data_IF_051318671771
#
_entry.id   IF_051318671771
#
_cell.length_a   1.000
_cell.length_b   1.000
_cell.length_c   1.000
_cell.angle_alpha   90.00
_cell.angle_beta   90.00
_cell.angle_gamma   90.00
#
_symmetry.space_group_name_H-M   'P 1'
#
loop_
_entity.id
_entity.type
_entity.pdbx_description
1 polymer ?
#
# COMPACT_ATOMS: atom_id res chain seq x y z
N UNK A 1 9.74 -7.85 6.78
CA UNK A 1 9.47 -8.96 5.63
C UNK A 1 9.68 -10.30 5.92
N UNK A 2 7.88 -10.73 5.68
CA UNK A 2 7.50 -11.88 5.77
C UNK A 2 7.93 -13.04 4.82
N UNK A 3 8.70 -14.04 5.17
CA UNK A 3 9.15 -15.46 3.96
C UNK A 3 8.19 -16.00 3.47
N UNK A 4 7.27 -16.29 4.36
CA UNK A 4 6.22 -17.21 4.31
C UNK A 4 5.26 -17.58 4.96
N UNK A 5 3.39 -17.73 4.48
CA UNK A 5 2.30 -17.76 5.22
C UNK A 5 2.01 -18.93 5.35
N UNK A 6 1.47 -19.44 6.20
CA UNK A 6 0.91 -21.27 6.02
C UNK A 6 -0.19 -21.28 6.17
N UNK A 7 -1.15 -22.25 5.65
CA UNK A 7 -2.35 -22.48 5.69
C UNK A 7 -3.25 -22.37 6.77
N UNK A 8 -4.14 -21.96 7.33
CA UNK A 8 -5.11 -22.16 8.41
C UNK A 8 -6.63 -21.68 7.65
N UNK A 9 -7.62 -23.14 7.66
CA UNK A 9 -8.53 -22.74 6.90
C UNK A 9 -10.05 -22.16 7.51
N UNK A 10 -9.87 -21.17 8.21
CA UNK A 10 -10.75 -20.38 9.28
C UNK A 10 -10.98 -19.13 9.29
N UNK A 11 -9.80 -18.47 9.18
CA UNK A 11 -9.37 -17.00 8.79
C UNK A 11 -8.94 -16.34 7.51
N UNK A 12 -9.89 -15.89 7.27
CA UNK A 12 -9.52 -14.75 5.69
C UNK A 12 -8.16 -13.46 6.48
N UNK A 13 -7.26 -13.85 6.50
CA UNK A 13 -5.98 -12.84 7.29
C UNK A 13 -5.70 -12.23 6.35
N UNK A 14 -5.29 -10.83 5.69
CA UNK A 14 -4.74 -10.23 4.85
C UNK A 14 -3.53 -9.76 5.55
N UNK A 15 -2.30 -9.46 4.51
CA UNK A 15 -1.40 -8.75 4.82
C UNK A 15 -2.03 -6.98 4.57
N UNK A 16 -2.43 -5.97 4.97
CA UNK A 16 -2.73 -4.70 5.12
C UNK A 16 -1.69 -3.37 5.45
N UNK A 17 -1.71 -2.83 4.56
CA UNK A 17 -0.75 -1.42 5.01
C UNK A 17 0.48 -1.75 5.91
N UNK A 18 1.36 -3.14 4.88
CA UNK A 18 2.70 -3.08 5.34
C UNK A 18 3.96 -2.43 4.07
N UNK A 19 5.44 -1.30 4.09
CA UNK A 19 5.39 -1.09 3.45
C UNK A 19 7.33 -1.56 3.90
N UNK A 20 7.98 -1.69 2.82
CA UNK A 20 9.28 -1.25 2.62
C UNK A 20 9.95 -0.30 1.83
N UNK A 21 10.98 0.36 3.28
CA UNK A 21 11.80 1.66 2.47
C UNK A 21 12.93 1.25 1.72
N UNK A 22 13.60 -0.06 2.41
CA UNK A 22 15.12 0.24 2.23
C UNK A 22 15.52 -0.85 1.28
N UNK A 23 16.86 -0.99 0.92
CA UNK A 23 17.17 -1.78 -0.27
C UNK A 23 17.45 -2.97 0.21
N UNK A 24 17.03 -4.11 -0.66
CA UNK A 24 17.09 -5.84 -0.45
C UNK A 24 18.11 -6.31 -1.16
N UNK A 25 18.92 -6.70 -1.10
CA UNK A 25 19.85 -7.32 -1.92
C UNK A 25 20.02 -9.19 -0.93
N UNK A 26 20.24 -9.72 -2.20
CA UNK A 26 20.08 -11.26 -2.40
C UNK A 26 21.10 -12.05 -3.32
N UNK A 27 21.87 -12.69 -2.88
CA UNK A 27 22.57 -13.83 -3.64
C UNK A 27 22.14 -15.19 -3.02
N UNK A 28 21.94 -15.92 -3.60
CA UNK A 28 21.15 -17.20 -3.97
C UNK A 28 21.48 -18.58 -5.09
N UNK A 29 21.84 -19.67 -4.46
CA UNK A 29 22.26 -20.18 -5.15
C UNK A 29 21.39 -21.73 -5.48
N UNK A 30 20.24 -21.67 -4.74
CA UNK A 30 19.18 -21.98 -4.35
C UNK A 30 18.28 -22.40 -5.68
N UNK A 31 17.74 -23.74 -5.83
CA UNK A 31 17.00 -23.57 -7.22
C UNK A 31 15.67 -23.23 -7.24
N UNK A 32 15.20 -22.74 -6.33
CA UNK A 32 13.42 -22.01 -6.39
C UNK A 32 14.22 -20.35 -5.30
N UNK A 33 13.57 -19.86 -6.02
CA UNK A 33 13.94 -18.51 -5.60
C UNK A 33 12.76 -17.29 -5.56
N UNK A 34 12.23 -16.98 -4.68
CA UNK A 34 10.86 -15.51 -4.74
C UNK A 34 11.23 -14.93 -3.56
N UNK A 35 11.31 -13.53 -4.80
CA UNK A 35 11.85 -12.46 -3.53
C UNK A 35 10.83 -11.04 -4.24
N UNK A 36 10.32 -10.42 -3.01
CA UNK A 36 9.49 -9.50 -2.82
C UNK A 36 9.72 -8.22 -1.89
N UNK A 37 9.64 -7.03 -2.38
CA UNK A 37 9.71 -5.94 -1.70
C UNK A 37 8.96 -6.29 0.10
N UNK A 38 8.21 -6.79 0.04
CA UNK A 38 7.44 -6.72 1.06
C UNK A 38 6.76 -8.09 1.59
N UNK A 39 6.88 -9.44 0.30
CA UNK A 39 7.01 -10.93 0.71
C UNK A 39 7.34 -11.28 -0.41
N UNK A 40 8.29 -12.69 0.14
CA UNK A 40 9.00 -13.61 -1.24
C UNK A 40 7.68 -14.54 -1.45
N UNK A 41 7.46 -15.20 -0.91
CA UNK A 41 6.04 -16.03 -1.37
C UNK A 41 4.82 -15.61 -1.01
N UNK A 42 3.76 -15.72 -1.52
CA UNK A 42 2.24 -15.79 -0.70
C UNK A 42 1.85 -16.56 -0.92
N UNK A 43 1.38 -17.95 -0.41
CA UNK A 43 0.03 -18.22 -0.89
C UNK A 43 -1.46 -18.76 0.15
N UNK A 44 -1.42 -17.59 1.18
CA UNK A 44 -2.37 -17.55 1.85
C UNK A 44 -3.43 -16.68 1.96
N UNK A 45 -2.80 -15.29 2.28
CA UNK A 45 -3.26 -14.46 2.08
C UNK A 45 -3.39 -13.17 0.98
N UNK A 46 -4.57 -12.52 0.83
CA UNK A 46 -4.30 -11.27 0.06
C UNK A 46 -3.75 -9.98 0.60
N UNK A 47 -3.00 -9.34 -0.37
CA UNK A 47 -2.29 -8.32 -0.09
C UNK A 47 -2.92 -7.54 -0.63
N UNK A 48 -2.50 -6.24 0.69
CA UNK A 48 -3.48 -5.01 0.44
C UNK A 48 -3.12 -3.40 0.98
N UNK A 49 -3.37 -2.19 0.41
CA UNK A 49 -2.22 -1.35 0.72
C UNK A 49 -1.10 -1.27 1.39
N UNK A 50 -0.15 -2.16 0.35
CA UNK A 50 1.29 -2.04 0.46
C UNK A 50 1.75 -1.41 0.14
N UNK A 51 3.24 -1.45 0.09
CA UNK A 51 4.34 -1.03 -0.82
C UNK A 51 5.68 -1.15 -0.46
N UNK A 52 6.18 -0.78 -1.93
CA UNK A 52 8.13 -0.99 -1.87
C UNK A 52 8.52 0.22 -2.23
N UNK A 53 9.01 0.87 -1.94
CA UNK A 53 9.99 1.98 -2.11
C UNK A 53 11.45 1.90 -2.26
N UNK A 54 12.09 0.69 -1.47
CA UNK A 54 13.59 -0.09 -1.68
C UNK A 54 13.94 -0.46 -2.94
N UNK A 55 15.11 -0.20 -2.98
CA UNK A 55 15.29 -1.28 -4.31
C UNK A 55 15.62 -2.81 -3.56
N UNK A 56 15.58 -3.80 -5.22
CA UNK A 56 15.80 -4.71 -4.92
C UNK A 56 16.55 -5.74 -6.02
N UNK A 57 18.23 -5.60 -5.42
CA UNK A 57 19.32 -6.57 -6.07
C UNK A 57 19.65 -7.72 -5.40
N UNK A 58 19.22 -8.76 -6.78
CA UNK A 58 19.01 -9.97 -7.23
C UNK A 58 20.25 -10.73 -7.37
N UNK A 59 21.15 -11.29 -7.04
CA UNK A 59 22.29 -12.19 -7.77
C UNK A 59 22.00 -13.96 -7.71
N UNK A 60 21.64 -14.17 -8.74
CA UNK A 60 21.35 -15.70 -8.72
C UNK A 60 22.27 -16.54 -9.44
N UNK A 61 23.13 -17.61 -8.68
CA UNK A 61 23.66 -18.58 -9.67
C UNK A 61 23.23 -19.77 -9.09
N UNK A 62 21.92 -20.06 -9.05
CA UNK A 62 20.70 -21.31 -9.26
C UNK A 62 21.15 -22.40 -10.62
N UNK A 63 21.20 -23.69 -10.55
CA UNK A 63 21.54 -24.31 -11.59
C UNK A 63 20.48 -23.77 -12.62
N UNK A 64 20.59 -24.16 -13.89
CA UNK A 64 19.69 -23.41 -15.60
C UNK A 64 19.02 -24.88 -15.10
N UNK A 65 17.64 -24.89 -15.07
CA UNK A 65 16.99 -25.46 -15.44
C UNK A 65 15.71 -25.40 -15.93
N UNK A 66 15.16 -26.20 -17.23
CA UNK A 66 13.69 -25.28 -17.42
C UNK A 66 12.61 -26.12 -16.73
N UNK A 67 12.67 -26.91 -15.41
CA UNK A 67 12.13 -27.03 -14.30
C UNK A 67 11.31 -26.12 -13.48
N UNK A 68 10.03 -26.22 -13.51
CA UNK A 68 9.17 -25.26 -12.98
C UNK A 68 9.84 -25.29 -11.23
N UNK A 69 10.22 -26.51 -10.95
CA UNK A 69 11.00 -26.17 -9.43
C UNK A 69 12.18 -25.31 -8.76
N UNK A 70 12.67 -25.05 -10.89
CA UNK A 70 14.17 -24.12 -10.47
C UNK A 70 13.56 -23.16 -10.89
N UNK A 71 12.24 -21.91 -10.84
CA UNK A 71 12.19 -20.94 -11.32
C UNK A 71 12.53 -19.74 -10.09
N UNK A 72 12.89 -18.91 -10.56
CA UNK A 72 13.26 -17.26 -10.39
C UNK A 72 11.43 -16.44 -10.24
N UNK A 73 11.37 -16.26 -9.16
CA UNK A 73 10.43 -14.93 -9.34
C UNK A 73 10.65 -13.97 -8.66
N UNK A 74 10.55 -12.62 -9.05
CA UNK A 74 11.28 -11.63 -7.99
C UNK A 74 9.83 -10.94 -8.51
N UNK A 75 9.24 -9.59 -7.77
CA UNK A 75 8.56 -8.36 -8.10
C UNK A 75 8.92 -7.46 -6.89
N UNK A 76 8.69 -6.12 -7.03
CA UNK A 76 8.43 -5.09 -6.22
C UNK A 76 7.73 -5.34 -4.73
N UNK A 77 6.75 -6.15 -4.80
CA UNK A 77 5.69 -6.07 -3.80
C UNK A 77 6.13 -7.75 -3.91
N UNK A 78 5.41 -8.78 -4.52
CA UNK A 78 5.29 -10.19 -4.29
C UNK A 78 6.05 -11.02 -5.08
N UNK A 79 7.57 -11.97 -4.81
CA UNK A 79 7.87 -12.73 -5.96
C UNK A 79 6.80 -13.65 -6.49
N UNK A 80 6.75 -14.63 -5.60
CA UNK A 80 5.76 -15.88 -6.44
C UNK A 80 3.96 -15.49 -5.46
N UNK A 81 3.37 -15.37 -5.91
CA UNK A 81 1.78 -15.37 -5.47
C UNK A 81 0.48 -15.86 -5.61
N UNK A 82 -0.03 -16.78 -5.27
CA UNK A 82 -1.28 -17.55 -5.08
C UNK A 82 -2.70 -16.69 -4.63
N UNK A 83 -2.56 -15.43 -3.95
CA UNK A 83 -3.26 -14.51 -3.59
C UNK A 83 -3.53 -13.25 -4.06
N UNK A 84 -4.63 -12.86 -4.04
CA UNK A 84 -4.97 -11.22 -4.54
C UNK A 84 -4.01 -10.04 -4.31
N UNK A 85 -3.96 -9.59 -5.04
CA UNK A 85 -2.71 -8.09 -4.86
C UNK A 85 -3.90 -6.75 -5.22
N UNK A 86 -3.54 -6.42 -4.40
CA UNK A 86 -5.05 -5.07 -4.27
C UNK A 86 -4.36 -3.47 -3.92
N UNK A 87 -4.85 -2.25 -4.11
CA UNK A 87 -4.57 -1.08 -4.34
C UNK A 87 -3.09 -1.05 -3.66
N UNK A 88 -1.87 -1.39 -4.05
CA UNK A 88 -0.70 -1.78 -3.74
C UNK A 88 0.43 -1.15 -4.72
N UNK A 89 1.48 -0.39 -3.77
CA UNK A 89 2.66 0.14 -5.40
C UNK A 89 3.84 -0.36 -5.14
N UNK A 90 4.83 -0.21 -6.25
CA UNK A 90 6.12 -0.19 -5.92
C UNK A 90 6.61 0.84 -6.72
N UNK A 91 7.54 1.42 -5.83
CA UNK A 91 9.05 2.68 -6.39
C UNK A 91 9.91 2.06 -6.68
N UNK A 92 10.41 1.23 -6.12
CA UNK A 92 12.01 0.59 -5.99
C UNK A 92 12.41 -0.46 -6.90
N UNK A 93 13.37 0.42 -7.89
CA UNK A 93 14.37 -0.66 -8.97
C UNK A 93 14.54 -2.53 -8.78
N UNK A 94 14.01 -3.05 -9.49
CA UNK A 94 14.15 -4.41 -10.11
C UNK A 94 15.34 -5.05 -10.78
N UNK A 95 16.46 -5.40 -9.76
CA UNK A 95 17.82 -5.92 -10.94
C UNK A 95 17.84 -7.53 -10.49
N UNK A 96 17.59 -8.13 -11.50
CA UNK A 96 18.15 -9.81 -11.34
C UNK A 96 19.44 -10.20 -11.90
N UNK A 97 20.20 -10.55 -11.71
CA UNK A 97 21.75 -10.54 -12.30
C UNK A 97 21.82 -12.39 -12.51
N UNK A 98 22.43 -12.55 -13.13
CA UNK A 98 23.08 -13.95 -13.59
C UNK A 98 24.36 -13.84 -12.82
N UNK A 99 24.20 -14.82 -11.94
CA UNK A 99 25.90 -14.79 -11.86
C UNK A 99 26.89 -16.20 -11.64
N UNK A 100 26.36 -16.84 -13.11
CA UNK A 100 26.76 -17.82 -13.83
C UNK A 100 27.91 -17.14 -14.70
N UNK A 101 28.90 -17.84 -14.65
CA UNK A 101 30.50 -17.70 -15.49
C UNK A 101 29.72 -18.97 -16.30
N UNK A 102 30.08 -18.70 -17.74
CA UNK A 102 29.84 -19.43 -18.61
C UNK A 102 29.27 -20.69 -18.62
N UNK A 103 28.24 -21.01 -18.08
CA UNK A 103 27.02 -22.03 -17.95
C UNK A 103 25.96 -21.82 -19.21
N UNK A 104 25.90 -22.62 -20.27
CA UNK A 104 24.53 -22.69 -21.35
C UNK A 104 23.40 -23.15 -20.66
N UNK A 105 22.14 -22.84 -21.11
CA UNK A 105 21.07 -23.42 -20.75
C UNK A 105 20.10 -21.87 -20.23
N UNK A 106 18.81 -22.33 -19.73
CA UNK A 106 17.63 -21.41 -19.39
C UNK A 106 16.63 -21.37 -18.43
N UNK A 107 16.62 -20.50 -17.65
CA UNK A 107 16.31 -20.62 -16.14
C UNK A 107 14.74 -20.42 -16.62
N UNK A 108 13.67 -20.47 -15.73
CA UNK A 108 12.28 -20.70 -15.94
C UNK A 108 12.37 -19.47 -14.77
N UNK A 109 11.24 -18.28 -15.36
CA UNK A 109 10.45 -17.87 -13.85
C UNK A 109 10.59 -15.89 -14.85
N UNK A 110 9.85 -15.46 -13.66
CA UNK A 110 9.81 -14.02 -14.35
C UNK A 110 10.17 -12.67 -13.18
N UNK A 111 10.36 -11.44 -13.58
CA UNK A 111 10.73 -10.37 -12.68
C UNK A 111 9.49 -9.42 -13.27
N UNK A 112 8.94 -8.82 -12.16
CA UNK A 112 7.54 -8.08 -12.53
C UNK A 112 7.79 -7.24 -11.20
N UNK A 113 7.26 -5.59 -12.10
CA UNK A 113 7.19 -4.17 -11.06
C UNK A 113 6.52 -4.32 -10.17
N UNK A 114 5.61 -4.99 -10.40
CA UNK A 114 4.73 -5.51 -8.99
C UNK A 114 4.74 -7.11 -8.34
N UNK A 115 5.22 -7.90 -9.16
CA UNK A 115 4.63 -9.34 -8.81
C UNK A 115 5.27 -9.93 -9.89
N UNK A 116 6.06 -10.85 -9.47
CA UNK A 116 7.16 -11.32 -10.28
C UNK A 116 5.94 -13.10 -10.99
N UNK A 117 5.19 -13.82 -10.57
CA UNK A 117 4.05 -14.62 -10.75
C UNK A 117 3.01 -14.58 -9.73
N UNK A 118 1.82 -14.61 -10.69
CA UNK A 118 0.51 -14.08 -10.01
C UNK A 118 -0.22 -14.63 -10.37
N UNK A 119 -0.75 -15.72 -9.93
CA UNK A 119 -1.92 -16.83 -10.08
C UNK A 119 -3.73 -15.86 -9.65
N UNK A 120 -3.72 -15.00 -8.96
CA UNK A 120 -4.72 -14.51 -8.38
C UNK A 120 -4.26 -13.06 -9.00
N UNK A 121 -5.36 -12.25 -9.34
CA UNK A 121 -6.25 -10.87 -9.51
C UNK A 121 -5.16 -9.80 -8.85
N UNK A 122 -3.99 -9.20 -9.84
CA UNK A 122 -3.24 -7.82 -9.15
C UNK A 122 -4.49 -6.61 -9.69
N UNK A 123 -4.91 -6.17 -8.62
CA UNK A 123 -5.37 -4.92 -8.96
C UNK A 123 -4.95 -3.80 -8.58
N UNK A 124 -5.80 -2.59 -8.86
CA UNK A 124 -5.68 -1.07 -8.74
C UNK A 124 -4.01 -0.52 -8.30
N UNK A 125 -2.91 -1.12 -8.76
CA UNK A 125 -1.98 -0.90 -8.29
C UNK A 125 -0.88 -0.46 -9.61
N UNK A 126 0.16 0.08 -8.95
CA UNK A 126 1.30 1.08 -10.00
C UNK A 126 2.56 0.46 -9.90
N UNK A 127 3.48 0.86 -10.64
CA UNK A 127 4.80 0.19 -10.71
C UNK A 127 5.53 1.49 -11.01
N UNK A 128 6.59 2.37 -10.70
CA UNK A 128 7.54 3.20 -11.23
C UNK A 128 8.80 2.87 -11.13
N UNK A 129 9.29 1.52 -10.61
CA UNK A 129 10.58 1.13 -10.98
C UNK A 129 10.85 0.72 -11.92
N UNK A 130 12.17 0.67 -12.03
CA UNK A 130 13.02 0.08 -13.25
C UNK A 130 12.96 -1.05 -13.02
N UNK A 131 12.69 -1.95 -14.22
CA UNK A 131 12.54 -3.73 -13.87
C UNK A 131 13.99 -4.09 -15.02
N UNK A 132 15.15 -5.25 -14.74
CA UNK A 132 16.14 -5.36 -14.65
C UNK A 132 16.54 -7.02 -14.69
N UNK A 133 16.16 -7.89 -15.68
CA UNK A 133 17.18 -9.35 -15.88
C UNK A 133 18.23 -9.64 -16.94
N UNK A 134 18.78 -9.95 -16.78
CA UNK A 134 20.21 -10.85 -17.23
C UNK A 134 20.15 -12.29 -17.49
N UNK A 135 19.02 -12.87 -16.56
CA UNK A 135 19.10 -14.36 -16.37
C UNK A 135 18.51 -14.90 -17.72
N UNK A 136 18.86 -15.60 -18.69
CA UNK A 136 18.45 -16.25 -19.56
C UNK A 136 17.10 -17.20 -19.43
N UNK A 137 16.47 -16.79 -20.28
CA UNK A 137 14.67 -17.70 -20.02
C UNK A 137 13.97 -16.78 -19.44
N UNK A 138 14.11 -16.14 -18.09
CA UNK A 138 13.56 -15.23 -17.01
C UNK A 138 12.72 -14.27 -17.43
N UNK A 139 11.34 -13.91 -17.68
CA UNK A 139 10.65 -13.07 -18.21
C UNK A 139 10.77 -11.74 -17.66
N UNK A 140 10.91 -10.70 -18.09
CA UNK A 140 10.48 -9.65 -17.41
C UNK A 140 9.50 -8.61 -17.94
N UNK A 141 8.69 -8.26 -17.01
CA UNK A 141 7.37 -8.01 -17.15
C UNK A 141 7.58 -5.84 -15.76
N UNK A 142 6.50 -5.37 -16.76
CA UNK A 142 6.47 -4.37 -16.23
C UNK A 142 5.71 -3.92 -14.98
N UNK A 143 5.12 -5.01 -14.99
CA UNK A 143 3.89 -5.10 -13.37
C UNK A 143 4.13 -6.69 -13.17
N UNK A 144 3.62 -7.60 -14.02
CA UNK A 144 3.68 -8.96 -13.64
C UNK A 144 3.40 -10.24 -14.59
N UNK A 145 3.53 -11.39 -15.10
CA UNK A 145 3.62 -11.89 -15.99
C UNK A 145 2.05 -12.18 -16.40
N UNK A 146 0.71 -12.27 -15.50
CA UNK A 146 -0.33 -12.34 -15.86
C UNK A 146 -1.71 -11.92 -14.77
N UNK A 147 -2.70 -11.61 -14.78
CA UNK A 147 -4.02 -11.25 -14.00
C UNK A 147 -3.62 -9.73 -13.70
N UNK A 148 -3.39 -9.24 -14.47
CA UNK A 148 -3.28 -7.56 -14.24
C UNK A 148 -4.36 -6.82 -14.75
N UNK A 149 -5.13 -6.01 -13.77
CA UNK A 149 -6.42 -5.64 -13.86
C UNK A 149 -6.37 -4.13 -13.76
N UNK A 150 -6.63 -2.62 -14.01
CA UNK A 150 -6.68 -1.65 -13.96
C UNK A 150 -5.69 -1.53 -12.82
N UNK A 151 -4.44 -2.18 -13.46
CA UNK A 151 -2.66 -1.49 -12.52
C UNK A 151 -2.17 -0.35 -14.20
N UNK A 152 -0.99 0.29 -13.17
CA UNK A 152 -0.72 1.46 -14.33
C UNK A 152 1.11 0.80 -13.65
N UNK A 153 1.57 1.72 -14.57
CA UNK A 153 2.80 1.96 -14.66
C UNK A 153 3.65 2.48 -15.36
N UNK A 154 4.72 3.46 -15.04
CA UNK A 154 5.55 4.77 -15.08
C UNK A 154 6.35 4.44 -17.04
N UNK A 155 5.76 4.80 -17.65
CA UNK A 155 6.20 4.75 -18.71
C UNK A 155 7.57 5.00 -19.63
N UNK A 156 8.38 6.07 -18.86
CA UNK A 156 9.66 6.28 -17.96
C UNK A 156 10.34 5.57 -17.88
N UNK A 157 9.96 4.43 -16.95
CA UNK A 157 10.94 3.42 -16.88
C UNK A 157 11.28 2.43 -17.48
N UNK A 158 13.22 1.84 -17.51
CA UNK A 158 13.41 1.10 -18.08
C UNK A 158 13.21 -0.26 -17.86
N UNK A 159 12.65 -0.87 -18.82
CA UNK A 159 12.52 -2.60 -18.96
C UNK A 159 13.26 -3.33 -19.75
N UNK A 160 14.21 -4.16 -19.23
CA UNK A 160 15.36 -5.03 -20.06
C UNK A 160 15.42 -6.28 -19.78
N UNK A 161 15.30 -7.15 -20.28
CA UNK A 161 15.82 -8.24 -20.01
C UNK A 161 15.17 -9.00 -21.67
N UNK A 162 15.64 -10.56 -21.61
CA UNK A 162 15.34 -11.57 -22.67
C UNK A 162 14.03 -11.61 -23.12
N UNK A 163 13.25 -11.34 -22.79
CA UNK A 163 11.53 -11.38 -23.00
C UNK A 163 10.74 -10.69 -22.14
N UNK A 164 10.43 -9.93 -22.80
CA UNK A 164 9.65 -8.43 -22.27
C UNK A 164 8.26 -8.23 -22.02
N UNK A 165 7.77 -8.17 -21.10
CA UNK A 165 6.24 -8.69 -20.82
C UNK A 165 5.33 -7.25 -20.78
N UNK A 166 4.43 -6.52 -21.60
CA UNK A 166 4.08 -5.31 -21.23
C UNK A 166 2.14 -5.47 -20.75
N UNK A 167 2.14 -5.83 -20.01
CA UNK A 167 0.57 -5.54 -19.50
C UNK A 167 0.30 -4.67 -18.46
N UNK A 168 -0.97 -3.82 -18.28
CA UNK A 168 -1.16 -2.38 -17.86
C UNK A 168 -1.46 -0.93 -18.73
N UNK A 169 -1.88 0.20 -17.66
CA UNK A 169 -2.41 0.93 -18.12
C UNK A 169 -0.89 1.84 -18.32
N UNK A 170 -0.71 2.79 -19.32
CA UNK A 170 1.17 3.13 -19.01
C UNK A 170 0.78 5.08 -19.12
N UNK A 171 1.08 5.60 -17.57
CA UNK A 171 1.19 6.78 -17.15
C UNK A 171 2.64 7.59 -17.75
N UNK A 172 3.56 8.70 -18.05
CA UNK A 172 4.61 9.13 -17.82
C UNK A 172 4.42 9.35 -16.53
N UNK A 173 6.43 9.87 -15.94
CA UNK A 173 6.78 10.58 -14.86
C UNK A 173 5.73 11.57 -14.58
N UNK A 174 5.82 12.49 -15.27
CA UNK A 174 4.83 14.14 -15.10
C UNK A 174 3.21 13.98 -15.20
N UNK A 175 2.73 12.74 -15.55
CA UNK A 175 1.60 12.48 -15.66
C UNK A 175 1.09 11.79 -14.36
N UNK A 176 1.60 10.56 -13.79
CA UNK A 176 1.63 10.54 -12.40
C UNK A 176 1.98 11.03 -11.32
N UNK A 177 2.70 12.29 -11.61
CA UNK A 177 2.87 12.98 -10.53
C UNK A 177 2.13 14.30 -10.63
N UNK A 178 1.09 14.61 -11.65
CA UNK A 178 0.13 15.50 -11.39
C UNK A 178 -1.16 14.98 -11.04
N UNK A 179 -1.76 15.85 -9.83
CA UNK A 179 -3.30 15.68 -9.18
C UNK A 179 -3.88 16.37 -10.70
N UNK A 180 -3.78 16.83 -11.90
CA UNK A 180 -4.64 16.52 -13.35
C UNK A 180 -4.19 16.09 -14.28
N UNK A 181 -3.39 14.95 -14.17
CA UNK A 181 -3.10 14.15 -14.65
C UNK A 181 -4.63 12.91 -15.48
N UNK A 182 -5.73 12.80 -14.46
CA UNK A 182 -6.40 11.33 -14.56
C UNK A 182 -6.12 10.56 -13.50
N UNK A 183 -4.80 10.25 -13.50
CA UNK A 183 -3.96 9.59 -12.69
C UNK A 183 -4.37 8.77 -11.19
N UNK A 184 -4.04 9.91 -10.91
CA UNK A 184 -5.52 10.05 -9.03
C UNK A 184 -6.72 9.16 -9.47
N UNK A 185 -7.26 9.92 -10.16
CA UNK A 185 -8.71 9.97 -9.95
C UNK A 185 -9.22 8.31 -10.98
N UNK A 186 -8.18 7.42 -11.28
CA UNK A 186 -8.66 6.29 -12.21
C UNK A 186 -7.99 5.74 -11.13
N UNK A 187 -6.66 5.63 -9.76
CA UNK A 187 -6.67 5.40 -8.73
C UNK A 187 -7.95 5.10 -7.71
N UNK A 188 -8.62 6.56 -7.58
CA UNK A 188 -9.73 6.66 -6.36
C UNK A 188 -10.92 6.09 -7.17
N UNK A 189 -11.41 6.27 -8.13
CA UNK A 189 -12.40 5.91 -9.22
C UNK A 189 -12.29 4.17 -8.92
N UNK A 190 -11.98 3.21 -8.86
CA UNK A 190 -11.42 2.20 -8.39
C UNK A 190 -11.84 1.44 -7.06
N UNK A 191 -11.26 2.40 -6.21
CA UNK A 191 -11.65 2.00 -4.76
C UNK A 191 -12.99 2.69 -4.10
N UNK A 192 -13.93 3.51 -5.40
CA UNK A 192 -15.00 4.13 -4.55
C UNK A 192 -15.50 3.04 -4.02
N UNK A 193 -16.35 3.29 -3.14
CA UNK A 193 -17.12 2.47 -2.09
C UNK A 193 -16.70 1.12 -1.92
N UNK A 194 -15.58 1.13 -1.87
CA UNK A 194 -14.75 -0.29 -1.31
C UNK A 194 -14.33 -0.38 0.18
N UNK A 195 -14.65 -1.34 1.13
CA UNK A 195 -14.84 -1.13 2.35
C UNK A 195 -13.47 -1.70 3.02
N UNK A 196 -12.51 -2.03 1.87
CA UNK A 196 -11.59 -2.48 2.25
C UNK A 196 -10.00 -1.66 2.28
N UNK A 197 -10.03 -1.52 0.57
CA UNK A 197 -8.83 -0.18 0.38
C UNK A 197 -8.89 1.20 0.84
N UNK A 198 -7.52 1.45 0.79
CA UNK A 198 -7.55 3.02 1.31
C UNK A 198 -7.69 4.01 0.39
N UNK A 199 -8.23 5.16 -0.04
CA UNK A 199 -7.62 5.94 -0.97
C UNK A 199 -6.60 6.52 -1.05
N UNK A 200 -6.25 6.79 -2.53
CA UNK A 200 -4.68 7.56 -2.77
C UNK A 200 -4.75 9.27 -3.40
N UNK A 201 -3.35 9.71 -2.70
CA UNK A 201 -3.62 11.13 -2.47
C UNK A 201 -2.17 11.68 -2.84
N UNK A 202 -1.99 13.02 -2.98
CA UNK A 202 -0.38 13.42 -3.20
C UNK A 202 -0.18 14.37 -1.81
N UNK A 203 0.91 13.73 -1.21
CA UNK A 203 1.27 14.52 0.28
C UNK A 203 2.47 14.66 -0.14
N UNK A 204 2.73 16.34 0.27
CA UNK A 204 4.15 17.08 -0.25
C UNK A 204 5.36 16.70 0.12
N UNK A 205 6.06 16.32 -0.54
CA UNK A 205 7.50 15.57 -0.14
C UNK A 205 7.81 14.31 0.40
N UNK A 206 6.50 13.82 0.20
CA UNK A 206 6.35 12.29 0.33
C UNK A 206 5.88 11.61 -0.93
N UNK A 207 7.14 10.28 -1.03
CA UNK A 207 7.09 9.42 -2.35
C UNK A 207 7.60 9.98 -3.62
N UNK A 208 8.61 10.91 -3.70
CA UNK A 208 8.85 11.87 -4.84
C UNK A 208 7.36 12.52 -5.58
N UNK A 209 6.63 12.79 -4.77
CA UNK A 209 5.22 13.12 -5.65
C UNK A 209 4.64 12.35 -6.05
N UNK A 210 4.95 10.85 -6.23
CA UNK A 210 3.51 9.99 -6.66
C UNK A 210 2.75 9.66 -5.47
N UNK A 211 1.73 9.05 -5.78
CA UNK A 211 0.35 8.70 -5.00
C UNK A 211 0.85 8.09 -4.17
N UNK A 212 0.10 8.33 -2.79
CA UNK A 212 0.42 7.58 -1.51
C UNK A 212 -0.88 7.23 -0.97
N UNK A 213 -1.38 5.83 -0.29
CA UNK A 213 -2.08 5.69 0.64
C UNK A 213 -2.91 7.07 1.52
N UNK A 214 -4.04 7.11 1.43
CA UNK A 214 -4.69 8.46 2.53
C UNK A 214 -5.20 7.56 3.16
N UNK A 215 -6.19 8.56 4.56
CA UNK A 215 -6.92 7.50 5.09
C UNK A 215 -8.43 7.97 4.44
N UNK A 216 -8.97 6.75 4.53
CA UNK A 216 -10.72 7.07 3.38
C UNK A 216 -11.19 8.33 3.95
N UNK A 217 -11.36 8.88 2.32
CA UNK A 217 -12.66 9.91 2.45
C UNK A 217 -13.61 9.21 2.50
N UNK A 218 -14.28 9.47 3.91
CA UNK A 218 -15.70 8.59 4.23
C UNK A 218 -16.30 10.10 3.69
N UNK A 219 -17.50 9.51 2.12
CA UNK A 219 -18.10 10.66 1.88
C UNK A 219 -19.01 10.69 2.92
N UNK A 220 -19.18 12.57 2.87
CA UNK A 220 -20.43 13.07 4.04
C UNK A 220 -18.98 13.52 5.50
N UNK A 221 -18.41 13.25 5.41
CA UNK A 221 -17.37 13.53 6.61
C UNK A 221 -16.11 14.21 5.83
N UNK A 222 -16.55 15.87 6.20
CA UNK A 222 -15.83 16.99 5.99
C UNK A 222 -14.18 16.23 6.68
N UNK A 223 -13.18 16.49 5.48
CA UNK A 223 -11.64 16.28 5.92
C UNK A 223 -11.39 16.11 7.38
N UNK A 224 -10.57 15.36 8.03
CA UNK A 224 -10.49 15.89 9.32
C UNK A 224 -9.00 16.91 9.86
N UNK A 225 -8.63 17.54 8.72
CA UNK A 225 -7.71 18.66 8.40
C UNK A 225 -8.59 20.26 8.19
N UNK A 226 -9.72 20.10 8.53
CA UNK A 226 -10.55 21.41 8.61
C UNK A 226 -9.66 21.97 9.92
N UNK A 227 -8.61 22.74 9.64
CA UNK A 227 -7.92 23.76 10.73
C UNK A 227 -8.67 24.94 11.24
N UNK A 228 -9.90 24.66 10.97
CA UNK A 228 -11.08 25.64 11.96
C UNK A 228 -11.25 25.59 13.11
N UNK A 229 -10.48 24.08 13.98
CA UNK A 229 -11.19 23.63 15.11
C UNK A 229 -9.74 23.49 15.52
N UNK A 230 -9.17 24.48 16.48
CA UNK A 230 -8.10 24.82 16.98
C UNK A 230 -7.80 23.59 18.09
N UNK A 231 -8.21 23.32 19.34
CA UNK A 231 -8.27 22.77 20.24
C UNK A 231 -9.46 21.61 20.35
N UNK A 232 -9.30 20.45 20.72
CA UNK A 232 -10.53 19.57 21.19
C UNK A 232 -10.01 18.73 22.76
N UNK A 233 -10.53 19.17 23.70
CA UNK A 233 -9.88 18.23 24.83
C UNK A 233 -11.41 17.82 25.97
N UNK A 234 -11.19 17.05 26.68
CA UNK A 234 -11.90 16.99 28.17
C UNK A 234 -11.84 17.28 28.76
N UNK A 235 -12.80 17.63 30.42
CA UNK A 235 -12.40 18.04 31.44
C UNK A 235 -13.78 17.71 32.48
N UNK A 236 -14.07 17.28 33.32
CA UNK A 236 -15.17 16.40 34.20
C UNK A 236 -16.30 16.36 33.59
N UNK A 237 -15.85 15.89 32.85
CA UNK A 237 -17.53 14.61 32.00
C UNK A 237 -17.70 15.95 30.56
N UNK A 238 -17.04 16.78 30.53
CA UNK A 238 -17.84 17.73 29.63
C UNK A 238 -16.14 17.11 28.28
N UNK A 239 -17.03 17.60 26.94
CA UNK A 239 -15.86 18.16 25.77
C UNK A 239 -16.11 18.99 25.88
N UNK A 240 -14.51 19.77 25.50
CA UNK A 240 -14.48 21.43 25.14
C UNK A 240 -13.83 21.45 23.59
N UNK A 241 -14.53 22.18 22.56
CA UNK A 241 -13.94 22.36 21.46
C UNK A 241 -14.07 23.50 21.11
N UNK A 242 -12.27 24.42 20.78
CA UNK A 242 -12.10 25.42 20.37
C UNK A 242 -12.37 25.74 18.56
N UNK A 243 -13.36 26.69 18.27
CA UNK A 243 -13.65 26.28 17.20
C UNK A 243 -13.64 27.87 16.41
N UNK A 244 -12.89 28.13 15.08
CA UNK A 244 -12.46 29.88 14.38
C UNK A 244 -13.86 30.19 13.49
N UNK A 245 -14.78 29.48 13.47
CA UNK A 245 -16.13 29.47 13.03
C UNK A 245 -17.00 28.50 12.82
N UNK A 246 -18.98 29.25 12.82
CA UNK A 246 -19.63 28.15 12.89
C UNK A 246 -19.82 26.82 12.13
N UNK A 247 -19.75 25.44 12.53
CA UNK A 247 -19.96 24.12 11.30
C UNK A 247 -20.93 23.07 12.57
N UNK A 248 -21.18 22.53 11.71
CA UNK A 248 -21.73 20.93 12.31
C UNK A 248 -20.23 20.12 12.32
N UNK A 249 -20.11 19.49 13.79
CA UNK A 249 -19.08 18.65 13.91
C UNK A 249 -19.70 17.34 14.37
N UNK A 250 -19.06 15.94 13.50
CA UNK A 250 -19.15 14.78 14.23
C UNK A 250 -18.55 14.50 15.36
N UNK A 251 -18.74 13.54 16.41
CA UNK A 251 -18.27 13.18 17.40
C UNK A 251 -18.69 11.90 16.71
N UNK A 252 -17.19 11.50 17.04
CA UNK A 252 -16.80 9.58 16.48
C UNK A 252 -16.73 8.71 17.77
N UNK A 253 -17.00 7.55 17.88
CA UNK A 253 -16.18 6.39 18.91
C UNK A 253 -15.53 6.00 17.52
N UNK A 254 -13.93 5.52 18.46
CA UNK A 254 -12.84 4.89 17.76
C UNK A 254 -12.80 3.85 16.98
N UNK A 255 -14.26 3.39 17.37
CA UNK A 255 -14.61 2.18 16.18
C UNK A 255 -15.04 2.97 14.71
N UNK A 256 -15.61 4.30 14.58
CA UNK A 256 -15.62 4.70 13.55
C UNK A 256 -17.42 5.28 13.92
N UNK A 257 -17.90 4.52 14.78
CA UNK A 257 -19.71 4.88 14.87
C UNK A 257 -20.13 6.85 15.21
N UNK A 258 -20.53 6.98 14.43
CA UNK A 258 -21.58 8.71 15.10
C UNK A 258 -21.68 8.18 16.52
N UNK A 259 -21.48 9.07 17.31
CA UNK A 259 -22.52 9.46 18.62
C UNK A 259 -22.93 10.27 18.63
N UNK A 260 -22.84 11.68 18.31
CA UNK A 260 -23.33 12.51 18.48
C UNK A 260 -22.85 13.90 16.97
N UNK A 261 -23.46 14.94 16.42
CA UNK A 261 -22.87 15.56 15.61
C UNK A 261 -23.56 16.99 16.23
N UNK A 262 -22.31 17.71 16.77
CA UNK A 262 -22.32 19.03 17.83
C UNK A 262 -22.35 20.05 16.69
N UNK A 263 -23.33 21.07 17.33
CA UNK A 263 -23.69 22.66 16.53
C UNK A 263 -22.35 23.30 17.10
N UNK A 264 -21.57 23.73 16.58
CA UNK A 264 -20.40 24.52 17.40
C UNK A 264 -20.13 25.81 16.38
N UNK A 265 -19.92 26.87 17.61
CA UNK A 265 -20.05 28.49 17.25
C UNK A 265 -18.33 28.52 17.18
N UNK A 266 -17.99 30.48 16.09
CA UNK A 266 -16.54 30.37 17.00
C UNK A 266 -16.43 31.16 18.22
N UNK A 267 -15.31 30.40 18.75
CA UNK A 267 -14.99 30.77 20.07
C UNK A 267 -15.10 29.09 20.80
N UNK A 268 -15.08 28.86 22.36
CA UNK A 268 -15.06 27.35 22.74
C UNK A 268 -16.59 27.35 22.98
N UNK A 269 -16.69 26.03 22.49
CA UNK A 269 -17.86 25.00 22.73
C UNK A 269 -17.77 23.96 23.53
N UNK A 270 -19.17 23.85 24.58
CA UNK A 270 -18.76 22.52 25.19
C UNK A 270 -20.24 21.88 25.56
N UNK A 271 -20.35 20.39 25.66
CA UNK A 271 -21.37 19.33 25.56
C UNK A 271 -20.59 18.39 26.51
N UNK A 272 -21.72 17.80 26.57
CA UNK A 272 -21.29 16.49 28.02
C UNK A 272 -21.62 15.14 26.84
N UNK A 273 -20.79 14.15 27.58
CA UNK A 273 -20.45 12.97 26.07
C UNK A 273 -20.20 12.15 27.74
N UNK A 274 -20.68 10.52 27.58
CA UNK A 274 -20.49 9.13 27.91
C UNK A 274 -18.69 9.67 28.57
N UNK A 275 -18.40 8.56 29.61
CA UNK A 275 -17.30 8.43 29.73
C UNK A 275 -16.69 7.48 28.52
N UNK A 276 -15.49 8.13 27.98
CA UNK A 276 -15.22 7.20 26.63
C UNK A 276 -14.10 7.80 26.04
N UNK A 277 -13.40 6.59 25.07
CA UNK A 277 -12.63 7.56 23.98
C UNK A 277 -13.21 8.03 22.98
N UNK A 278 -13.19 9.13 22.54
CA UNK A 278 -13.70 9.71 20.65
C UNK A 278 -12.98 10.69 20.27
N UNK A 279 -13.16 10.70 18.85
CA UNK A 279 -12.31 11.06 17.80
C UNK A 279 -13.45 12.13 17.50
N UNK A 280 -12.95 13.88 17.45
CA UNK A 280 -13.48 14.99 17.36
C UNK A 280 -12.64 15.43 16.24
N UNK A 281 -12.89 16.08 15.36
CA UNK A 281 -12.23 17.08 14.21
C UNK A 281 -10.67 15.93 13.77
N UNK A 282 -10.08 14.77 14.03
CA UNK A 282 -8.80 14.12 13.49
C UNK A 282 -8.51 13.96 15.02
N UNK A 283 -8.89 14.57 16.09
CA UNK A 283 -8.32 14.50 17.59
C UNK A 283 -8.85 13.64 18.54
N UNK A 284 -8.08 12.70 19.49
CA UNK A 284 -8.21 11.95 19.81
C UNK A 284 -8.39 12.29 21.68
N UNK A 285 -9.88 12.19 21.83
CA UNK A 285 -9.85 12.50 23.47
C UNK A 285 -10.58 12.24 24.45
N UNK A 286 -10.08 11.87 25.87
CA UNK A 286 -10.98 10.88 26.69
C UNK A 286 -11.55 11.56 28.00
N UNK A 287 -12.85 11.31 27.25
CA UNK A 287 -13.89 11.49 28.36
C UNK A 287 -13.77 10.76 29.87
N UNK A 288 -13.30 11.46 31.05
CA UNK A 288 -13.62 11.06 32.01
C UNK A 288 -14.46 11.40 32.88
N UNK A 289 -15.03 10.56 34.21
CA UNK A 289 -15.67 11.07 34.99
C UNK A 289 -15.49 12.30 35.61
N UNK A 290 -16.08 13.46 36.05
CA UNK A 290 -15.18 14.49 36.99
C UNK A 290 -15.63 13.90 38.61
N UNK A 291 -14.41 14.53 38.96
CA UNK A 291 -14.47 14.05 40.62
C UNK A 291 -15.57 14.46 41.31
N UNK A 292 -16.29 14.01 41.77
CA UNK A 292 -17.02 14.13 42.95
C UNK A 292 -16.73 14.79 44.00
N UNK A 293 -16.64 15.81 44.21
CA UNK A 293 -15.96 16.16 45.55
C UNK A 293 -16.76 15.77 46.60
N UNK A 294 -16.16 14.71 47.31
CA UNK A 294 -17.11 14.53 48.86
C UNK A 294 -17.24 15.81 49.42
N UNK A 295 -18.52 16.45 49.60
CA UNK A 295 -18.80 16.89 50.66
C UNK A 295 -18.47 16.63 52.15
N UNK A 296 -17.60 17.32 53.11
CA UNK A 296 -17.37 16.57 54.25
C UNK A 296 -18.78 17.02 54.73
#
# INVERSE_FOLDING_TARGET
>A
VCSYSSYNSSQTDSLYTCGNEGEIEVKSNGSMLSVGGVMGQNTDCPVVDCWNRGGLKIESSAPRSSSRWNAIYAGGLVGYCEEPVYNSYNRGNISLIDAHIDEEGSSQGSVGGLVGKAYKLLWNSYSTGDVYSDVAGVKVCRLSESNVHSCYYNSDAVVEGTEVGENGIAYSTAEMQSAGSGFLDALNNAVKGDAVCRNWGYIPGENNGYPVHIDRIVDGVDSPADHSVGRVYAANGRLFIQSDRSMQLPVYKVTGQIVKIMNVVEGLNTDYLPCGVYVVAGQVVAVTAGDKKRKK
#
